data_IF_000013893761
#
_entry.id   IF_000013893761
#
_cell.length_a   1.000
_cell.length_b   1.000
_cell.length_c   1.000
_cell.angle_alpha   90.00
_cell.angle_beta   90.00
_cell.angle_gamma   90.00
#
_symmetry.space_group_name_H-M   'P 1'
#
loop_
_entity.id
_entity.type
_entity.pdbx_description
1 polymer ?
#
# COMPACT_ATOMS: atom_id res chain seq x y z
N UNK A 1 2.13 15.80 0.20
CA UNK A 1 2.94 14.78 0.40
C UNK A 1 2.59 13.40 -0.20
N UNK A 2 3.07 13.00 -1.85
CA UNK A 2 2.38 11.85 -2.41
C UNK A 2 1.28 10.83 -2.29
N UNK A 3 1.54 10.42 -0.80
CA UNK A 3 0.61 9.31 -0.54
C UNK A 3 -0.40 9.41 0.33
N UNK A 4 -0.51 10.97 0.59
CA UNK A 4 -2.02 11.16 0.97
C UNK A 4 -3.02 11.46 -0.06
N UNK A 5 -2.39 12.05 -1.55
CA UNK A 5 -3.27 11.93 -2.71
C UNK A 5 -3.52 11.36 -3.27
N UNK A 6 -3.13 10.05 -3.16
CA UNK A 6 -3.71 8.59 -3.62
C UNK A 6 -5.01 8.13 -3.19
N UNK A 7 -4.92 8.05 -1.49
CA UNK A 7 -5.93 7.92 -0.81
C UNK A 7 -7.06 9.11 -0.74
N UNK A 8 -6.47 10.24 -0.99
CA UNK A 8 -7.54 11.07 -1.17
C UNK A 8 -8.81 10.99 -2.55
N UNK A 9 -7.49 10.58 -3.78
CA UNK A 9 -8.04 10.47 -4.91
C UNK A 9 -9.64 9.37 -4.33
N UNK A 10 -8.97 7.98 -3.87
CA UNK A 10 -9.41 6.57 -4.50
C UNK A 10 -10.99 7.03 -3.30
N UNK A 11 -10.59 7.97 -2.60
CA UNK A 11 -11.86 8.14 -1.76
C UNK A 11 -13.08 9.15 -2.25
N UNK A 12 -12.65 10.11 -3.45
CA UNK A 12 -13.22 10.82 -4.24
C UNK A 12 -13.63 9.48 -5.08
N UNK A 13 -12.98 9.09 -6.15
CA UNK A 13 -13.77 7.90 -6.76
C UNK A 13 -14.82 6.74 -6.22
N UNK A 14 -14.55 6.57 -4.85
CA UNK A 14 -15.08 5.69 -3.95
C UNK A 14 -17.01 7.14 -3.96
N UNK A 15 -16.97 8.12 -3.72
CA UNK A 15 -18.03 9.07 -3.49
C UNK A 15 -18.93 9.23 -4.36
N UNK A 16 -18.22 8.87 -5.93
CA UNK A 16 -18.85 8.60 -7.12
C UNK A 16 -19.65 7.38 -7.87
N UNK A 17 -19.38 6.94 -6.94
CA UNK A 17 -20.85 5.23 -6.68
C UNK A 17 -20.00 4.32 -7.89
N UNK A 18 -19.04 4.20 -8.83
CA UNK A 18 -18.85 2.97 -9.47
C UNK A 18 -17.55 2.35 -9.42
N UNK A 19 -16.70 2.05 -7.55
CA UNK A 19 -15.77 1.67 -7.90
C UNK A 19 -16.09 0.10 -7.25
N UNK A 20 -15.62 -0.69 -7.96
CA UNK A 20 -15.96 -2.34 -7.47
C UNK A 20 -15.45 -2.63 -6.49
N UNK A 21 -15.49 -2.70 -5.47
CA UNK A 21 -14.96 -3.72 -4.27
C UNK A 21 -14.05 -2.80 -3.54
N UNK A 22 -14.08 -1.79 -2.37
CA UNK A 22 -13.78 -0.93 -1.72
C UNK A 22 -12.47 -1.63 -1.04
N UNK A 23 -12.79 -2.87 -0.63
CA UNK A 23 -11.77 -3.44 0.01
C UNK A 23 -10.28 -4.04 -0.80
N UNK A 24 -10.38 -3.78 -1.57
CA UNK A 24 -9.03 -4.38 -2.25
C UNK A 24 -8.00 -3.28 -2.64
N UNK A 25 -8.25 -2.08 -2.21
CA UNK A 25 -7.36 -1.27 -2.32
C UNK A 25 -6.90 -0.77 -1.17
N UNK A 26 -5.08 -1.26 -0.70
CA UNK A 26 -4.38 -0.76 0.85
C UNK A 26 -3.61 -0.58 0.13
N UNK A 27 -2.69 0.56 1.24
CA UNK A 27 -1.01 1.15 1.20
C UNK A 27 -0.42 -0.38 1.30
N UNK A 28 0.75 -0.30 0.75
CA UNK A 28 1.33 -1.44 1.02
C UNK A 28 2.07 -1.42 2.13
N UNK A 29 2.53 -0.48 2.93
CA UNK A 29 3.14 0.16 3.62
C UNK A 29 2.43 -0.19 4.90
N UNK A 30 1.01 -0.14 5.01
CA UNK A 30 0.04 -0.74 6.19
C UNK A 30 0.03 -2.22 5.91
N UNK A 31 1.21 -3.08 5.37
CA UNK A 31 1.38 -4.28 5.48
C UNK A 31 2.76 -4.91 6.33
N UNK A 32 3.87 -3.17 6.40
CA UNK A 32 4.83 -3.61 7.05
C UNK A 32 4.95 -4.07 8.46
N UNK A 33 5.53 -4.53 8.71
CA UNK A 33 5.66 -5.06 10.40
C UNK A 33 6.71 -4.43 11.04
N UNK A 34 8.22 -4.66 10.19
CA UNK A 34 9.30 -4.36 11.10
C UNK A 34 9.64 -3.01 10.69
N UNK A 35 9.34 -2.15 9.53
CA UNK A 35 9.59 -0.84 9.16
C UNK A 35 8.38 0.14 9.23
N UNK A 36 8.29 1.00 9.79
CA UNK A 36 7.70 2.06 10.27
C UNK A 36 7.21 3.44 9.08
N UNK A 37 7.62 2.87 8.32
CA UNK A 37 7.95 4.06 6.61
C UNK A 37 7.08 4.19 5.92
N UNK A 38 6.26 5.45 6.02
CA UNK A 38 4.62 5.72 5.41
C UNK A 38 4.77 5.53 4.08
N UNK A 39 5.96 5.22 3.39
CA UNK A 39 5.66 5.44 2.09
C UNK A 39 6.67 4.49 1.42
N UNK A 40 6.83 3.88 -0.13
CA UNK A 40 8.17 3.15 -0.50
C UNK A 40 8.75 4.34 -1.15
N UNK A 41 10.10 4.30 -1.09
CA UNK A 41 10.18 5.77 -2.14
C UNK A 41 10.42 4.84 -3.66
N UNK A 42 10.18 6.13 -4.45
CA UNK A 42 10.05 5.94 -6.07
C UNK A 42 11.85 5.50 -6.52
N UNK A 43 12.27 3.87 -6.91
CA UNK A 43 13.45 3.56 -7.28
C UNK A 43 14.23 4.37 -8.37
N UNK A 44 13.14 5.08 -8.96
CA UNK A 44 13.92 6.21 -9.96
C UNK A 44 14.67 7.63 -9.55
N UNK A 45 13.92 7.94 -8.21
CA UNK A 45 15.16 9.07 -7.90
C UNK A 45 15.78 8.40 -6.12
N UNK A 46 16.16 7.29 -5.97
CA UNK A 46 16.81 6.94 -4.83
C UNK A 46 17.67 5.62 -4.50
N UNK A 47 18.71 5.14 -3.89
CA UNK A 47 18.78 4.11 -3.68
C UNK A 47 17.66 3.23 -3.11
N UNK A 48 18.00 1.93 -3.13
CA UNK A 48 17.14 0.76 -3.48
C UNK A 48 16.52 -0.08 -1.76
N UNK A 49 16.44 1.06 -1.31
CA UNK A 49 15.88 1.50 0.31
C UNK A 49 14.59 0.78 0.16
N UNK A 50 13.44 0.79 -0.74
CA UNK A 50 12.23 0.24 -1.01
C UNK A 50 12.12 -0.82 -1.33
N UNK A 51 13.44 -1.81 -1.60
CA UNK A 51 13.29 -2.87 -1.65
C UNK A 51 12.88 -3.81 -0.48
N UNK A 52 13.64 -3.45 1.08
CA UNK A 52 13.32 -4.00 1.97
C UNK A 52 11.81 -3.81 2.68
N UNK A 53 10.98 -2.61 2.53
CA UNK A 53 10.01 -2.35 2.45
C UNK A 53 8.73 -3.67 1.99
N UNK A 54 9.52 -3.61 0.52
CA UNK A 54 8.54 -4.22 -0.21
C UNK A 54 8.57 -5.74 0.60
N UNK A 55 10.06 -6.14 0.62
CA UNK A 55 9.74 -7.85 1.11
C UNK A 55 9.46 -8.12 2.58
N UNK A 56 9.05 -6.93 3.50
CA UNK A 56 8.44 -6.76 4.76
C UNK A 56 6.92 -6.78 4.54
N UNK A 57 6.35 -6.20 3.90
CA UNK A 57 4.74 -6.00 3.26
C UNK A 57 4.33 -6.87 2.40
N UNK A 58 5.37 -7.57 1.49
CA UNK A 58 4.76 -8.97 1.08
C UNK A 58 4.13 -10.27 1.91
N UNK A 59 5.47 -10.42 2.73
CA UNK A 59 5.63 -11.26 4.14
C UNK A 59 4.10 -11.09 4.54
N UNK A 60 3.55 -10.04 4.94
CA UNK A 60 2.08 -9.91 5.88
C UNK A 60 1.14 -10.13 4.75
N UNK A 61 1.05 -9.13 3.65
CA UNK A 61 0.66 -9.30 2.22
C UNK A 61 -0.01 -10.79 2.49
N UNK A 62 0.95 -11.70 2.03
CA UNK A 62 0.86 -13.28 2.01
C UNK A 62 -0.16 -14.21 3.28
N UNK A 63 0.89 -13.46 4.18
CA UNK A 63 -0.45 -14.44 5.75
C UNK A 63 -2.22 -13.79 5.64
N UNK A 64 -2.39 -12.16 4.96
CA UNK A 64 -3.53 -11.87 5.27
C UNK A 64 -4.48 -12.71 3.63
N UNK A 65 -3.69 -13.03 3.04
CA UNK A 65 -4.29 -13.60 1.79
C UNK A 65 -4.53 -15.08 1.97
N UNK A 66 -3.44 -15.81 2.84
CA UNK A 66 -4.03 -17.34 3.05
C UNK A 66 -4.79 -17.36 4.25
N UNK A 67 -5.30 -16.21 5.04
CA UNK A 67 -6.03 -16.08 6.15
C UNK A 67 -7.72 -15.81 5.21
N UNK A 68 -7.51 -15.52 4.45
CA UNK A 68 -8.94 -15.43 3.85
C UNK A 68 -9.05 -16.37 2.93
N UNK A 69 -8.25 -18.04 2.91
CA UNK A 69 -9.08 -18.65 1.59
C UNK A 69 -9.30 -19.85 2.47
#
# INVERSE_FOLDING_TARGET
MFGEDILKACNVWKARGNFPHDKKVKLMCSYCKKHSDKFVPDPYYGEAEGTDLLEDACESLLDSIRVES
#
